data_IF_040883975053
#
_entry.id   IF_040883975053
#
_cell.length_a   1.000
_cell.length_b   1.000
_cell.length_c   1.000
_cell.angle_alpha   90.00
_cell.angle_beta   90.00
_cell.angle_gamma   90.00
#
_symmetry.space_group_name_H-M   'P 1'
#
loop_
_entity.id
_entity.type
_entity.pdbx_description
1 polymer ?
#
# COMPACT_ATOMS: atom_id res chain seq x y z
N UNK A 1 29.98 16.16 -35.88
CA UNK A 1 29.26 15.02 -34.80
C UNK A 1 28.85 15.90 -33.23
N UNK A 2 27.57 15.51 -33.23
CA UNK A 2 27.07 16.76 -32.09
C UNK A 2 27.86 16.27 -30.79
N UNK A 3 28.36 17.00 -29.61
CA UNK A 3 28.80 16.42 -28.53
C UNK A 3 27.41 16.64 -27.57
N UNK A 4 27.69 15.17 -27.40
CA UNK A 4 26.24 14.70 -26.62
C UNK A 4 26.20 15.42 -25.03
N UNK A 5 25.24 16.89 -25.13
CA UNK A 5 25.45 17.77 -23.46
C UNK A 5 24.78 16.19 -22.34
N UNK A 6 25.81 16.65 -21.70
CA UNK A 6 25.55 15.65 -20.38
C UNK A 6 24.96 16.14 -19.37
N UNK A 7 24.06 15.18 -18.91
CA UNK A 7 23.66 15.51 -17.66
C UNK A 7 23.99 15.08 -16.01
N UNK A 8 24.38 15.93 -15.12
CA UNK A 8 24.89 15.34 -14.08
C UNK A 8 23.51 13.91 -13.49
N UNK A 9 24.00 13.05 -12.96
CA UNK A 9 23.84 11.69 -12.15
C UNK A 9 22.63 12.01 -11.50
N UNK A 10 23.08 13.03 -10.44
CA UNK A 10 21.94 13.02 -9.81
C UNK A 10 20.81 13.85 -10.18
N UNK A 11 20.70 14.20 -11.09
CA UNK A 11 19.25 15.23 -12.06
C UNK A 11 18.87 13.91 -12.93
N UNK A 12 19.48 12.98 -13.47
CA UNK A 12 18.55 11.68 -14.03
C UNK A 12 18.11 10.88 -13.20
N UNK A 13 18.64 10.98 -12.22
CA UNK A 13 18.55 9.82 -10.43
C UNK A 13 16.85 10.47 -10.59
N UNK A 14 17.09 12.11 -9.98
CA UNK A 14 15.47 12.64 -9.67
C UNK A 14 14.29 12.79 -10.57
N UNK A 15 14.98 12.66 -11.78
CA UNK A 15 14.09 12.80 -13.65
C UNK A 15 13.51 11.42 -13.09
N UNK A 16 14.05 10.32 -13.07
CA UNK A 16 13.94 8.80 -13.10
C UNK A 16 12.98 8.21 -12.55
N UNK A 17 13.33 9.23 -10.99
CA UNK A 17 12.20 8.54 -9.58
C UNK A 17 10.87 8.32 -10.29
N UNK A 18 10.09 7.58 -9.95
CA UNK A 18 9.25 7.15 -9.66
C UNK A 18 7.88 7.00 -8.69
N UNK A 19 6.32 6.57 -8.76
CA UNK A 19 5.78 6.25 -7.83
C UNK A 19 5.77 4.78 -6.85
N UNK A 20 7.07 3.96 -8.38
CA UNK A 20 6.65 2.56 -8.23
C UNK A 20 7.90 2.15 -7.34
N UNK A 21 8.54 3.75 -6.31
CA UNK A 21 9.90 3.51 -5.34
C UNK A 21 8.85 2.83 -4.29
N UNK A 22 7.17 3.62 -3.66
CA UNK A 22 6.81 3.19 -2.36
C UNK A 22 6.39 1.91 -1.85
N UNK A 23 6.05 0.86 -2.81
CA UNK A 23 5.76 -0.72 -3.07
C UNK A 23 7.54 -1.03 -2.12
N UNK A 24 8.51 -0.26 -2.14
CA UNK A 24 9.82 -0.64 -1.15
C UNK A 24 9.56 -0.63 0.14
N UNK A 25 8.91 1.06 0.38
CA UNK A 25 9.04 0.73 1.72
C UNK A 25 7.87 0.09 2.60
N UNK A 26 6.34 0.43 1.63
CA UNK A 26 5.27 -0.77 2.12
C UNK A 26 5.80 -2.24 2.25
N UNK A 27 6.47 -2.69 1.55
CA UNK A 27 7.17 -4.34 1.66
C UNK A 27 7.74 -3.70 3.23
N UNK A 28 8.70 -3.29 3.13
CA UNK A 28 8.93 -2.77 4.42
C UNK A 28 8.42 -2.96 5.45
N UNK A 29 7.20 -2.38 5.33
CA UNK A 29 6.05 -2.38 6.22
C UNK A 29 5.43 -3.46 6.51
N UNK A 30 5.42 -4.37 5.50
CA UNK A 30 4.84 -5.75 5.74
C UNK A 30 5.39 -6.91 6.56
N UNK A 31 7.08 -6.51 6.45
CA UNK A 31 7.69 -7.39 7.49
C UNK A 31 7.68 -6.84 8.85
N UNK A 32 7.58 -6.00 9.59
CA UNK A 32 7.32 -5.18 10.91
C UNK A 32 6.41 -5.76 11.11
N UNK A 33 4.69 -5.48 10.17
CA UNK A 33 3.92 -5.77 10.34
C UNK A 33 3.14 -6.97 10.79
N UNK A 34 3.66 -7.99 10.43
CA UNK A 34 3.55 -9.79 10.12
C UNK A 34 4.27 -10.17 11.15
N UNK A 35 5.31 -9.28 11.47
CA UNK A 35 6.01 -9.70 12.33
C UNK A 35 5.66 -9.63 14.12
N UNK A 36 5.04 -8.44 13.63
CA UNK A 36 4.16 -8.27 15.45
C UNK A 36 3.17 -8.99 15.45
N UNK A 37 2.20 -9.68 14.62
CA UNK A 37 1.45 -10.29 15.02
C UNK A 37 1.87 -11.88 15.59
N UNK A 38 2.94 -11.89 15.53
CA UNK A 38 3.98 -13.41 15.72
C UNK A 38 2.99 -13.78 17.56
N UNK A 39 2.68 -14.61 17.77
CA UNK A 39 2.00 -15.35 19.11
C UNK A 39 3.26 -15.07 20.25
N UNK A 40 4.20 -16.03 20.27
CA UNK A 40 5.21 -15.76 21.27
C UNK A 40 5.98 -14.37 20.23
N UNK A 41 5.68 -13.60 21.54
CA UNK A 41 6.97 -12.30 21.12
C UNK A 41 8.06 -11.70 22.37
N UNK A 42 9.04 -12.02 21.62
CA UNK A 42 10.09 -11.51 22.69
C UNK A 42 10.90 -10.51 22.32
N UNK A 43 11.39 -9.34 23.48
CA UNK A 43 12.41 -8.02 23.28
C UNK A 43 12.93 -8.01 22.29
N UNK A 44 13.22 -8.75 21.97
CA UNK A 44 14.30 -8.91 21.01
C UNK A 44 14.04 -9.22 19.33
N UNK A 45 12.45 -9.54 19.17
CA UNK A 45 11.89 -9.44 17.97
C UNK A 45 11.45 -8.05 17.94
N UNK A 46 11.04 -7.60 18.98
CA UNK A 46 10.34 -6.25 19.11
C UNK A 46 11.38 -4.76 18.59
N UNK A 47 12.81 -5.19 18.58
CA UNK A 47 13.94 -5.02 18.43
C UNK A 47 14.19 -5.06 16.72
N UNK A 48 13.91 -5.74 16.46
CA UNK A 48 13.82 -6.20 15.11
C UNK A 48 12.84 -5.39 14.23
N UNK A 49 12.33 -5.41 14.83
CA UNK A 49 10.42 -4.73 14.17
C UNK A 49 10.48 -3.21 14.18
N UNK A 50 11.19 -3.05 15.54
CA UNK A 50 11.55 -1.28 15.45
C UNK A 50 12.47 -1.27 14.65
N UNK A 51 13.53 -2.18 14.11
CA UNK A 51 14.66 -1.32 13.10
C UNK A 51 14.00 -1.37 12.17
N UNK A 52 13.26 -2.46 11.55
CA UNK A 52 12.37 -2.25 10.16
C UNK A 52 11.35 -1.27 9.94
N UNK A 53 10.45 -0.81 11.28
CA UNK A 53 9.45 0.71 10.99
C UNK A 53 10.59 1.84 11.16
N UNK A 54 11.87 2.23 11.72
CA UNK A 54 12.88 3.09 10.97
C UNK A 54 13.56 2.96 9.63
N UNK A 55 13.64 2.11 9.15
CA UNK A 55 13.85 1.76 8.03
C UNK A 55 12.98 2.07 7.05
N UNK A 56 11.27 1.60 7.15
CA UNK A 56 10.51 2.20 6.52
C UNK A 56 10.17 3.64 6.61
N UNK A 57 10.10 4.65 7.47
CA UNK A 57 10.19 5.96 7.81
C UNK A 57 11.11 6.74 6.51
N UNK A 58 12.59 5.62 6.93
CA UNK A 58 13.41 6.42 6.16
C UNK A 58 13.53 6.40 4.48
N UNK A 59 12.97 5.37 4.23
CA UNK A 59 12.15 5.01 2.89
C UNK A 59 11.41 6.02 2.27
N UNK A 60 10.29 6.38 3.40
CA UNK A 60 8.54 7.38 2.92
C UNK A 60 9.54 8.23 3.05
N UNK A 61 10.58 8.28 3.85
CA UNK A 61 11.23 10.84 3.86
C UNK A 61 12.25 10.26 1.73
N UNK A 62 12.89 9.26 1.72
CA UNK A 62 13.40 9.32 0.90
C UNK A 62 12.77 9.54 -0.90
N UNK A 63 11.68 8.32 -0.36
CA UNK A 63 10.66 8.75 -1.49
C UNK A 63 10.05 9.70 -2.36
N UNK A 64 9.27 10.47 -0.89
CA UNK A 64 8.76 11.64 -0.53
C UNK A 64 9.57 12.81 -0.75
N UNK A 65 10.92 13.22 -0.61
CA UNK A 65 11.38 13.88 -0.72
C UNK A 65 11.93 14.14 -2.19
N UNK A 66 12.18 13.20 -2.96
CA UNK A 66 13.04 12.83 -4.19
C UNK A 66 11.88 12.84 -5.38
N UNK A 67 10.82 12.52 -4.78
CA UNK A 67 9.54 13.40 -5.95
C UNK A 67 9.05 14.53 -5.55
N UNK A 68 8.80 15.06 -4.54
CA UNK A 68 9.06 16.72 -4.16
C UNK A 68 10.08 16.98 -4.89
N UNK A 69 11.48 16.93 -4.69
CA UNK A 69 12.01 17.03 -5.53
C UNK A 69 12.36 17.09 -6.83
N UNK A 70 11.48 16.33 -7.47
CA UNK A 70 11.19 16.40 -8.83
C UNK A 70 10.23 16.89 -9.54
N UNK A 71 9.10 17.39 -8.69
CA UNK A 71 7.96 18.09 -8.87
C UNK A 71 8.30 19.53 -9.25
N UNK A 72 9.33 19.93 -8.15
CA UNK A 72 9.66 21.09 -8.14
C UNK A 72 10.90 21.82 -9.32
N UNK A 73 11.90 20.14 -9.73
CA UNK A 73 12.73 20.73 -10.99
C UNK A 73 12.20 20.20 -12.30
N UNK A 74 11.53 19.11 -12.15
CA UNK A 74 10.99 18.71 -13.60
C UNK A 74 9.44 18.78 -13.56
N UNK A 75 8.55 19.53 -13.28
CA UNK A 75 6.81 19.66 -13.12
C UNK A 75 6.55 18.54 -14.14
N UNK A 76 7.01 18.81 -15.75
CA UNK A 76 6.76 18.21 -16.63
C UNK A 76 6.86 16.88 -16.71
N UNK A 77 8.19 16.60 -16.16
CA UNK A 77 7.95 14.65 -15.60
C UNK A 77 7.09 14.47 -14.22
N UNK A 78 6.99 15.30 -13.72
CA UNK A 78 5.85 14.81 -12.59
C UNK A 78 4.73 14.77 -12.48
N UNK A 79 4.01 15.82 -13.78
CA UNK A 79 2.63 15.75 -14.27
C UNK A 79 2.63 14.41 -15.02
N UNK A 80 3.26 14.35 -15.94
CA UNK A 80 3.44 12.58 -17.09
C UNK A 80 3.88 11.67 -16.01
N UNK A 81 4.51 11.73 -15.23
CA UNK A 81 4.30 10.06 -14.19
C UNK A 81 2.59 10.17 -13.42
N UNK A 82 2.07 11.44 -13.32
CA UNK A 82 0.93 10.90 -12.49
C UNK A 82 -0.28 10.54 -13.60
N UNK A 83 0.13 11.24 -15.15
CA UNK A 83 -1.35 10.60 -15.93
C UNK A 83 -0.89 9.19 -16.82
N UNK A 84 0.75 8.86 -16.45
CA UNK A 84 1.21 7.48 -17.18
C UNK A 84 0.19 6.23 -16.52
N UNK A 85 -0.34 5.44 -17.90
CA UNK A 85 -1.47 4.71 -17.26
C UNK A 85 -0.59 3.37 -16.54
N UNK A 86 0.50 3.26 -16.77
CA UNK A 86 1.09 1.82 -15.99
C UNK A 86 1.65 2.53 -14.56
N UNK A 87 2.28 3.88 -14.12
CA UNK A 87 3.14 4.57 -13.20
C UNK A 87 2.05 5.38 -12.47
N UNK A 88 0.96 5.64 -12.80
CA UNK A 88 -0.27 6.50 -12.07
C UNK A 88 -1.19 5.77 -10.92
N UNK A 89 -1.07 4.58 -11.26
CA UNK A 89 -2.10 3.79 -10.51
C UNK A 89 -0.80 3.42 -9.16
N UNK A 90 0.41 4.01 -9.44
CA UNK A 90 1.14 3.78 -7.76
C UNK A 90 1.37 5.00 -7.07
N UNK A 91 0.92 6.33 -7.97
CA UNK A 91 0.80 7.18 -6.63
C UNK A 91 0.13 7.36 -5.48
N UNK A 92 -1.20 6.48 -5.37
CA UNK A 92 -2.05 6.26 -4.23
C UNK A 92 -1.45 5.22 -2.89
N UNK A 93 -0.15 4.96 -3.65
CA UNK A 93 1.00 4.27 -2.42
C UNK A 93 1.63 4.75 -1.67
N UNK A 94 1.78 6.17 -2.00
CA UNK A 94 2.40 7.24 -0.84
C UNK A 94 1.54 7.06 0.61
N UNK A 95 -0.18 6.72 0.36
CA UNK A 95 -1.09 6.86 1.74
C UNK A 95 -0.72 5.71 2.15
N UNK A 96 -0.62 4.44 1.20
CA UNK A 96 -0.46 2.82 1.91
C UNK A 96 0.75 3.20 2.57
N UNK A 97 1.82 3.71 2.12
CA UNK A 97 3.13 3.59 3.03
C UNK A 97 2.92 4.47 4.21
N UNK A 98 2.16 5.59 3.99
CA UNK A 98 1.73 6.29 5.47
C UNK A 98 0.88 5.48 6.68
N UNK A 99 -0.12 4.67 5.83
CA UNK A 99 -0.85 3.44 6.59
C UNK A 99 0.38 2.79 7.69
N UNK A 100 1.38 2.30 7.10
CA UNK A 100 2.52 1.48 7.81
C UNK A 100 2.92 1.93 8.67
N UNK A 101 3.75 3.36 8.74
CA UNK A 101 3.92 4.06 9.22
C UNK A 101 3.03 4.40 11.18
N UNK A 102 2.11 4.64 10.82
CA UNK A 102 0.70 4.81 11.50
C UNK A 102 1.16 3.69 12.70
N UNK A 103 0.44 2.55 11.67
CA UNK A 103 1.03 1.31 12.51
C UNK A 103 1.90 1.13 13.09
N UNK A 104 3.05 1.06 12.98
CA UNK A 104 4.35 1.11 13.54
C UNK A 104 4.43 1.98 14.50
N UNK A 105 3.99 3.57 14.73
CA UNK A 105 3.74 4.31 15.18
C UNK A 105 3.23 3.76 16.58
N UNK A 106 1.92 3.42 16.33
CA UNK A 106 1.06 3.02 17.60
C UNK A 106 1.82 1.49 17.91
N UNK A 107 2.56 0.73 17.32
CA UNK A 107 3.07 -0.68 18.36
C UNK A 107 4.24 -0.09 18.52
N UNK A 108 4.84 0.80 18.08
CA UNK A 108 6.54 1.01 18.72
C UNK A 108 6.62 2.42 19.30
N UNK A 109 6.28 3.34 19.74
CA UNK A 109 6.63 4.64 19.74
C UNK A 109 5.12 4.98 21.09
N UNK A 110 3.85 4.49 20.83
CA UNK A 110 2.94 4.66 21.91
C UNK A 110 2.93 3.99 23.19
N UNK A 111 3.80 2.49 22.96
CA UNK A 111 3.93 1.97 24.94
C UNK A 111 4.90 2.28 25.33
N UNK A 112 6.16 3.04 24.96
CA UNK A 112 7.37 3.36 25.19
C UNK A 112 6.63 5.16 26.13
N UNK A 113 5.71 5.51 25.24
CA UNK A 113 5.07 6.89 26.01
C UNK A 113 5.90 7.87 25.02
N UNK A 114 6.45 7.63 23.83
CA UNK A 114 7.12 9.03 22.66
C UNK A 114 5.67 9.37 22.19
N UNK A 115 4.69 8.98 22.16
CA UNK A 115 3.65 9.05 20.85
C UNK A 115 2.44 9.28 22.19
N UNK A 116 1.21 10.18 22.20
CA UNK A 116 -0.20 9.98 23.00
C UNK A 116 -0.66 9.68 21.79
N UNK A 117 -1.75 8.67 22.49
CA UNK A 117 -3.00 8.35 21.82
C UNK A 117 -4.01 9.38 20.70
N UNK A 118 -3.49 10.63 21.49
CA UNK A 118 -4.50 11.75 20.75
C UNK A 118 -3.83 12.35 19.73
N UNK A 119 -2.54 12.09 20.07
CA UNK A 119 -1.77 12.29 18.42
C UNK A 119 -1.85 11.10 17.06
N UNK A 120 -2.29 10.12 17.86
CA UNK A 120 -2.56 8.77 16.62
C UNK A 120 -4.22 9.10 16.23
N UNK A 121 -5.18 9.86 16.72
CA UNK A 121 -6.51 10.14 16.56
C UNK A 121 -6.13 11.06 15.59
N UNK A 122 -5.41 11.99 15.50
CA UNK A 122 -4.83 13.24 14.56
C UNK A 122 -4.54 12.45 13.70
N UNK A 123 -3.21 11.79 13.18
CA UNK A 123 -3.22 10.87 12.17
C UNK A 123 -3.88 10.28 11.50
N UNK A 124 -5.04 9.59 12.23
CA UNK A 124 -6.23 9.06 11.65
C UNK A 124 -7.22 9.48 10.48
N UNK A 125 -7.53 11.35 11.34
CA UNK A 125 -8.02 12.42 10.34
C UNK A 125 -7.42 12.04 9.35
N UNK A 126 -5.93 12.37 8.81
CA UNK A 126 -4.88 13.10 7.90
C UNK A 126 -4.72 12.14 7.20
N UNK A 127 -4.45 10.40 7.92
CA UNK A 127 -4.77 9.52 6.81
C UNK A 127 -5.93 9.32 5.98
N UNK A 128 -7.31 10.25 6.42
CA UNK A 128 -8.23 9.56 5.85
C UNK A 128 -8.44 10.67 5.05
N UNK A 129 -7.96 12.03 5.22
CA UNK A 129 -8.13 13.61 4.17
C UNK A 129 -7.23 12.82 3.18
N UNK A 130 -5.89 12.29 3.42
CA UNK A 130 -4.58 12.21 2.54
C UNK A 130 -5.40 11.01 1.37
N UNK A 131 -5.85 10.21 2.05
CA UNK A 131 -6.71 8.90 1.07
C UNK A 131 -7.46 9.57 0.14
N UNK A 132 -8.16 10.57 0.24
CA UNK A 132 -9.76 11.33 -0.37
C UNK A 132 -8.50 12.14 -1.42
N UNK A 133 -8.01 13.10 -0.71
CA UNK A 133 -7.28 13.63 -1.68
C UNK A 133 -6.49 13.22 -2.78
N UNK A 134 -5.57 11.82 -2.30
CA UNK A 134 -5.12 10.90 -3.53
C UNK A 134 -6.28 10.34 -4.20
N UNK A 135 -6.68 9.53 -4.04
CA UNK A 135 -7.69 8.59 -4.39
C UNK A 135 -8.74 9.25 -5.31
N UNK A 136 -9.21 10.29 -5.02
CA UNK A 136 -10.29 10.47 -6.31
C UNK A 136 -9.85 11.44 -7.16
N UNK A 137 -8.78 12.17 -7.20
CA UNK A 137 -7.98 12.62 -7.98
C UNK A 137 -7.27 11.80 -9.32
N UNK A 138 -7.28 10.83 -8.84
CA UNK A 138 -6.68 9.49 -9.23
C UNK A 138 -7.68 8.34 -9.75
N UNK A 139 -8.69 8.63 -9.62
CA UNK A 139 -9.57 7.42 -10.09
C UNK A 139 -10.66 8.75 -10.84
N UNK A 140 -10.49 9.96 -11.15
CA UNK A 140 -10.75 10.50 -12.08
C UNK A 140 -9.76 10.78 -13.09
N UNK A 141 -8.51 11.00 -12.94
CA UNK A 141 -7.60 10.62 -14.18
C UNK A 141 -7.82 9.68 -14.79
N UNK A 142 -7.52 8.10 -14.05
CA UNK A 142 -7.82 7.27 -14.52
C UNK A 142 -8.94 6.74 -15.36
N UNK A 143 -10.28 7.00 -14.99
CA UNK A 143 -11.38 6.70 -15.85
C UNK A 143 -11.80 7.71 -16.88
N UNK A 144 -11.17 8.85 -16.75
CA UNK A 144 -11.12 9.44 -18.01
C UNK A 144 -10.63 9.34 -19.13
N UNK A 145 -10.01 8.05 -19.04
CA UNK A 145 -9.05 7.81 -20.13
C UNK A 145 -10.07 5.88 -20.87
N UNK A 146 -9.95 5.73 -21.81
CA UNK A 146 -10.19 4.15 -22.26
C UNK A 146 -8.99 3.25 -21.87
N UNK A 147 -9.33 2.14 -21.45
CA UNK A 147 -8.32 1.13 -21.03
C UNK A 147 -8.98 -0.17 -21.44
N UNK A 148 -8.33 -0.88 -22.39
CA UNK A 148 -7.83 -2.24 -22.87
C UNK A 148 -7.93 -3.25 -22.03
N UNK A 149 -8.73 -4.06 -21.65
CA UNK A 149 -9.24 -5.28 -20.81
C UNK A 149 -8.03 -5.88 -20.81
N UNK A 150 -7.12 -6.64 -22.15
CA UNK A 150 -6.29 -7.29 -22.31
C UNK A 150 -4.90 -6.84 -21.53
N UNK A 151 -4.82 -5.00 -21.32
CA UNK A 151 -3.81 -4.98 -20.19
C UNK A 151 -4.20 -4.43 -18.68
N UNK A 152 -5.34 -5.01 -18.43
CA UNK A 152 -6.12 -5.25 -16.82
C UNK A 152 -4.69 -5.91 -16.01
N UNK A 153 -4.60 -5.27 -14.53
CA UNK A 153 -4.41 -5.52 -13.56
C UNK A 153 -4.62 -5.66 -12.76
N UNK A 154 -4.22 -6.75 -11.43
CA UNK A 154 -5.44 -6.52 -10.20
C UNK A 154 -4.36 -5.07 -9.15
N UNK A 155 -3.21 -4.74 -10.05
CA UNK A 155 -2.33 -3.65 -9.41
C UNK A 155 -3.32 -2.20 -9.54
N UNK A 156 -4.32 -2.40 -10.30
CA UNK A 156 -5.69 -1.23 -10.34
C UNK A 156 -6.47 -0.93 -8.91
N UNK A 157 -6.67 -2.15 -8.46
CA UNK A 157 -7.24 -1.96 -6.91
C UNK A 157 -6.09 -0.63 -6.37
N UNK A 158 -5.08 -0.78 -6.64
CA UNK A 158 -4.33 0.82 -6.01
C UNK A 158 -4.57 1.71 -6.20
N UNK A 159 -6.02 2.32 -7.01
CA UNK A 159 -6.46 3.60 -7.23
C UNK A 159 -7.34 4.20 -6.15
N UNK A 160 -7.85 2.79 -5.40
CA UNK A 160 -8.65 3.30 -4.06
C UNK A 160 -8.75 2.32 -2.90
N UNK A 161 -7.44 1.57 -3.17
CA UNK A 161 -6.67 0.54 -1.99
C UNK A 161 -6.52 1.50 -0.04
N UNK A 162 -6.07 2.99 -1.05
CA UNK A 162 -5.72 4.00 0.52
C UNK A 162 -7.30 4.28 1.21
N UNK A 163 -8.18 4.33 0.20
CA UNK A 163 -9.60 4.68 1.17
C UNK A 163 -10.27 2.94 1.76
N UNK A 164 -9.96 1.96 0.85
CA UNK A 164 -10.31 0.61 1.84
C UNK A 164 -9.34 0.29 3.44
N UNK A 165 -8.06 0.83 3.27
CA UNK A 165 -7.50 0.45 4.26
C UNK A 165 -7.48 1.66 5.71
N UNK A 166 -8.51 2.76 5.47
CA UNK A 166 -9.05 3.18 6.58
C UNK A 166 -9.84 2.34 7.52
N UNK A 167 -10.23 1.05 7.04
CA UNK A 167 -10.78 -0.05 7.95
C UNK A 167 -9.29 -0.30 9.06
N UNK A 168 -8.37 -0.55 8.28
CA UNK A 168 -7.03 -1.03 9.16
C UNK A 168 -6.36 -0.36 10.02
N UNK A 169 -6.31 1.22 9.61
CA UNK A 169 -5.81 2.22 10.07
C UNK A 169 -6.75 2.50 11.52
N UNK A 170 -8.80 2.16 11.72
CA UNK A 170 -8.99 2.66 12.27
C UNK A 170 -9.10 1.85 13.55
N UNK A 171 -9.00 -0.03 12.64
CA UNK A 171 -8.65 -0.49 14.51
C UNK A 171 -7.51 -0.81 15.12
N UNK A 172 -6.92 -0.19 14.28
CA UNK A 172 -4.89 -0.22 15.10
C UNK A 172 -5.34 1.08 16.15
N UNK A 173 -6.12 2.48 15.80
CA UNK A 173 -6.22 3.30 16.18
C UNK A 173 -7.04 2.86 17.42
N UNK A 174 -8.41 2.45 17.16
CA UNK A 174 -8.82 2.13 18.15
C UNK A 174 -8.63 1.13 19.62
N UNK A 175 -7.03 0.25 18.97
CA UNK A 175 -5.99 -0.41 20.42
C UNK A 175 -5.79 0.57 21.36
N UNK A 176 -5.59 2.03 21.10
CA UNK A 176 -4.77 3.01 21.96
C UNK A 176 -5.70 3.90 22.47
N UNK A 177 -6.99 3.85 22.17
CA UNK A 177 -8.56 4.80 22.53
C UNK A 177 -9.13 4.03 23.86
N UNK A 178 -10.04 4.58 24.35
CA UNK A 178 -10.64 4.34 25.03
C UNK A 178 -12.75 3.81 24.58
N UNK A 179 -12.69 2.58 24.25
CA UNK A 179 -13.89 2.86 24.15
C UNK A 179 -14.97 3.54 24.49
N UNK A 180 -14.89 4.16 25.75
CA UNK A 180 -15.97 5.03 25.92
C UNK A 180 -15.91 6.41 25.83
N UNK A 181 -14.83 6.77 24.70
CA UNK A 181 -14.83 8.13 24.45
C UNK A 181 -15.61 8.38 23.48
N UNK A 182 -16.41 8.99 22.92
CA UNK A 182 -17.35 9.49 22.14
C UNK A 182 -16.42 9.37 20.98
N UNK A 183 -15.19 9.66 20.40
CA UNK A 183 -14.50 9.93 19.24
C UNK A 183 -14.35 8.60 19.07
N UNK A 184 -14.48 7.36 19.42
CA UNK A 184 -14.01 6.24 19.26
C UNK A 184 -15.73 5.64 18.42
N UNK A 185 -16.41 6.35 18.69
CA UNK A 185 -17.15 5.85 17.54
C UNK A 185 -17.53 6.26 16.50
N UNK A 186 -16.81 7.55 15.68
CA UNK A 186 -16.43 8.17 14.48
C UNK A 186 -15.22 7.30 14.26
N UNK A 187 -14.15 6.93 14.65
CA UNK A 187 -13.44 5.71 13.97
C UNK A 187 -13.78 4.76 13.86
N UNK A 188 -14.67 4.11 14.85
CA UNK A 188 -15.89 2.90 14.34
C UNK A 188 -16.34 2.72 12.82
N UNK A 189 -17.02 3.99 12.78
CA UNK A 189 -18.09 4.18 11.84
C UNK A 189 -17.44 4.41 10.43
N UNK A 190 -16.20 5.15 10.40
CA UNK A 190 -15.96 5.93 9.32
C UNK A 190 -14.90 4.25 9.17
N UNK A 191 -13.84 3.52 10.18
CA UNK A 191 -13.65 2.36 9.66
C UNK A 191 -14.08 1.53 9.11
N UNK A 192 -15.02 1.20 9.27
CA UNK A 192 -16.34 0.80 8.47
C UNK A 192 -17.14 1.07 6.94
N UNK A 193 -17.06 2.35 7.20
CA UNK A 193 -17.59 3.22 6.02
C UNK A 193 -16.25 3.29 4.70
N UNK A 194 -15.27 3.09 5.04
CA UNK A 194 -14.42 3.59 3.80
C UNK A 194 -13.85 1.98 3.73
N UNK A 195 -13.80 1.19 4.50
CA UNK A 195 -13.41 -0.26 4.40
C UNK A 195 -14.73 -0.92 3.33
N UNK A 196 -16.09 -0.66 3.25
CA UNK A 196 -17.11 -0.87 2.62
C UNK A 196 -16.59 -0.26 0.96
N UNK A 197 -16.63 0.95 1.25
CA UNK A 197 -16.44 1.56 -0.19
C UNK A 197 -15.10 0.47 -0.70
N UNK A 198 -14.17 0.66 -0.37
CA UNK A 198 -12.46 0.41 -1.03
C UNK A 198 -13.03 -1.21 -1.36
N UNK A 199 -13.88 -1.91 -0.15
CA UNK A 199 -14.08 -3.78 -0.61
C UNK A 199 -14.99 -4.05 -2.18
N UNK A 200 -15.67 -3.53 -1.78
CA UNK A 200 -16.79 -3.19 -3.22
C UNK A 200 -16.22 -2.80 -4.49
N UNK A 201 -15.71 -1.79 -4.79
CA UNK A 201 -14.29 -1.24 -5.64
C UNK A 201 -13.41 -2.54 -6.16
N UNK A 202 -13.02 -2.76 -5.51
CA UNK A 202 -12.22 -3.37 -5.39
C UNK A 202 -12.68 -5.14 -5.65
N UNK A 203 -13.96 -5.46 -5.52
CA UNK A 203 -14.74 -6.64 -5.54
C UNK A 203 -14.92 -6.55 -6.88
N UNK A 204 -15.40 -5.01 -7.59
CA UNK A 204 -15.44 -5.49 -8.96
C UNK A 204 -14.42 -5.01 -10.01
N UNK A 205 -13.08 -5.08 -9.52
CA UNK A 205 -11.60 -5.26 -10.37
C UNK A 205 -11.31 -6.86 -10.09
N UNK A 206 -11.97 -7.76 -8.92
CA UNK A 206 -11.15 -9.15 -9.16
C UNK A 206 -12.14 -9.76 -9.90
N UNK A 207 -13.56 -9.05 -10.25
CA UNK A 207 -14.47 -10.03 -11.09
C UNK A 207 -14.11 -9.31 -12.49
N UNK A 208 -13.39 -8.41 -12.87
CA UNK A 208 -12.56 -7.85 -14.38
C UNK A 208 -11.66 -8.55 -14.43
N UNK A 209 -10.58 -8.79 -13.42
CA UNK A 209 -8.94 -10.13 -13.07
C UNK A 209 -9.82 -11.18 -13.83
N UNK A 210 -10.82 -11.62 -13.14
CA UNK A 210 -11.12 -12.73 -13.71
C UNK A 210 -11.87 -13.71 -15.24
N UNK A 211 -12.64 -12.26 -15.74
CA UNK A 211 -13.05 -11.89 -16.87
C UNK A 211 -11.51 -11.90 -18.09
N UNK A 212 -10.64 -11.32 -17.35
CA UNK A 212 -9.57 -10.56 -18.06
C UNK A 212 -8.53 -12.00 -18.39
N UNK A 213 -8.71 -13.08 -17.58
CA UNK A 213 -7.68 -14.02 -17.54
C UNK A 213 -8.80 -15.45 -18.06
N UNK A 214 -9.38 -15.20 -18.23
CA UNK A 214 -10.89 -16.58 -18.79
C UNK A 214 -10.41 -15.56 -20.32
N UNK A 215 -10.16 -14.51 -20.70
CA UNK A 215 -10.40 -14.12 -22.07
C UNK A 215 -8.88 -14.28 -22.85
N UNK A 216 -7.69 -14.06 -21.42
CA UNK A 216 -6.20 -13.97 -22.40
C UNK A 216 -5.45 -14.94 -21.50
N UNK A 217 -6.15 -15.53 -21.16
CA UNK A 217 -4.62 -16.35 -20.05
C UNK A 217 -4.14 -15.69 -18.71
N UNK A 218 -3.66 -16.90 -18.36
CA UNK A 218 -2.59 -16.25 -16.95
C UNK A 218 -1.90 -14.75 -17.59
N UNK A 219 -1.55 -13.77 -16.26
CA UNK A 219 -0.41 -12.93 -16.87
C UNK A 219 0.86 -13.07 -16.85
N UNK A 220 1.33 -12.55 -17.78
CA UNK A 220 2.40 -13.12 -18.06
C UNK A 220 3.73 -11.98 -17.71
N UNK A 221 4.96 -12.65 -18.17
CA UNK A 221 6.48 -11.59 -17.51
C UNK A 221 6.28 -10.10 -16.38
N UNK A 222 6.50 -9.23 -16.37
CA UNK A 222 6.35 -8.18 -15.58
C UNK A 222 4.77 -8.26 -14.62
N UNK A 223 4.07 -8.32 -15.98
CA UNK A 223 2.74 -8.34 -15.27
C UNK A 223 2.47 -9.46 -14.47
N UNK A 224 2.93 -10.84 -14.19
CA UNK A 224 2.52 -12.06 -13.49
C UNK A 224 2.60 -11.36 -12.04
N UNK A 225 3.62 -10.54 -11.60
CA UNK A 225 3.69 -10.11 -10.45
C UNK A 225 2.62 -9.31 -9.86
N UNK A 226 1.56 -8.57 -10.51
CA UNK A 226 0.37 -8.38 -10.17
C UNK A 226 -0.76 -9.27 -9.49
N UNK A 227 -0.67 -10.47 -10.58
CA UNK A 227 -1.73 -11.21 -9.87
C UNK A 227 -1.40 -11.48 -7.96
N UNK A 228 -0.77 -11.29 -7.35
CA UNK A 228 -0.16 -11.16 -6.06
C UNK A 228 -1.25 -10.20 -5.27
N UNK A 229 -1.36 -9.31 -6.49
CA UNK A 229 -2.06 -8.13 -5.33
C UNK A 229 -4.10 -8.50 -5.66
N UNK A 230 -4.57 -9.06 -5.96
CA UNK A 230 -5.83 -9.95 -6.34
C UNK A 230 -6.18 -10.30 -4.56
N UNK A 231 -4.81 -10.86 -4.12
CA UNK A 231 -5.31 -11.22 -2.66
C UNK A 231 -5.69 -10.11 -1.76
N UNK A 232 -4.94 -9.24 -2.32
CA UNK A 232 -4.85 -7.78 -0.75
C UNK A 232 -6.29 -7.47 -0.39
N UNK A 233 -7.39 -7.34 -1.59
CA UNK A 233 -8.54 -6.59 -0.81
C UNK A 233 -9.44 -7.79 -0.18
N UNK A 234 -9.61 -9.07 -0.23
CA UNK A 234 -10.35 -9.83 0.77
C UNK A 234 -9.38 -9.90 1.54
N UNK A 235 -7.94 -10.19 1.92
CA UNK A 235 -7.30 -10.48 3.00
C UNK A 235 -6.97 -9.61 3.94
N UNK A 236 -7.47 -8.28 3.28
CA UNK A 236 -7.21 -6.88 4.33
C UNK A 236 -8.36 -6.70 4.81
N UNK A 237 -9.60 -6.80 3.79
CA UNK A 237 -11.11 -6.96 4.42
C UNK A 237 -11.13 -7.45 5.54
N UNK A 238 -11.08 -8.93 5.46
CA UNK A 238 -11.25 -9.99 5.99
C UNK A 238 -10.81 -9.34 7.88
N UNK A 239 -9.33 -9.00 7.88
CA UNK A 239 -8.69 -8.87 8.79
C UNK A 239 -9.49 -7.12 9.36
N UNK A 240 -9.63 -6.38 8.98
CA UNK A 240 -10.22 -5.00 9.65
C UNK A 240 -11.93 -5.70 9.83
N UNK A 241 -12.45 -6.22 9.38
CA UNK A 241 -13.91 -7.27 9.62
C UNK A 241 -13.97 -7.47 11.49
N UNK A 242 -12.69 -8.50 11.36
CA UNK A 242 -12.25 -8.99 12.78
C UNK A 242 -12.36 -8.37 14.04
N UNK A 243 -11.02 -7.38 13.48
CA UNK A 243 -10.60 -6.33 14.61
C UNK A 243 -11.62 -4.95 14.99
N UNK A 244 -12.33 -4.30 13.86
CA UNK A 244 -13.41 -3.59 13.74
C UNK A 244 -14.56 -4.33 14.63
N UNK A 245 -14.55 -5.48 14.43
CA UNK A 245 -15.69 -6.36 15.14
C UNK A 245 -15.76 -6.52 16.86
N UNK A 246 -14.39 -6.60 16.85
CA UNK A 246 -14.34 -6.61 18.35
C UNK A 246 -13.86 -5.87 19.38
N UNK A 247 -13.59 -4.57 18.51
CA UNK A 247 -13.69 -3.26 18.97
C UNK A 247 -15.61 -2.39 18.88
N UNK A 248 -16.49 -3.40 18.30
CA UNK A 248 -17.69 -2.62 18.15
C UNK A 248 -18.65 -3.36 19.50
N UNK A 249 -18.13 -4.23 20.12
CA UNK A 249 -18.16 -5.00 20.83
C UNK A 249 -18.50 -3.92 22.31
N UNK A 250 -17.57 -3.41 22.30
CA UNK A 250 -16.55 -2.62 23.46
C UNK A 250 -17.69 -0.84 23.25
N UNK A 251 -17.47 -0.15 22.01
CA UNK A 251 -17.81 0.74 21.67
C UNK A 251 -19.17 0.81 21.51
N UNK A 252 -19.91 -0.27 21.48
CA UNK A 252 -21.82 0.44 21.32
C UNK A 252 -22.21 -0.24 22.17
N UNK A 253 -21.65 -1.28 23.67
CA UNK A 253 -22.13 -1.55 24.48
C UNK A 253 -21.23 0.20 25.60
N UNK A 254 -20.51 0.90 25.30
CA UNK A 254 -19.93 1.77 26.57
C UNK A 254 -21.05 3.41 25.87
N UNK A 255 -21.68 2.81 24.64
CA UNK A 255 -22.37 4.78 24.05
C UNK A 255 -23.73 4.28 24.39
N UNK A 256 -24.25 3.05 24.39
CA UNK A 256 -25.55 2.31 24.48
C UNK A 256 -26.20 2.23 23.01
N UNK A 257 -25.48 2.16 22.17
CA UNK A 257 -25.90 2.45 20.94
C UNK A 257 -26.28 0.99 20.42
N UNK A 258 -27.57 1.32 19.43
CA UNK A 258 -28.12 0.25 18.41
C UNK A 258 -28.87 -0.84 19.61
N UNK A 259 -28.06 -1.85 20.13
CA UNK A 259 -29.25 -2.35 21.32
C UNK A 259 -27.88 -3.12 22.32
N UNK A 260 -28.44 -3.45 23.14
CA UNK A 260 -27.66 -4.02 24.43
C UNK A 260 -26.99 -5.32 23.70
N UNK A 261 -27.12 -6.14 22.71
CA UNK A 261 -27.03 -7.10 21.87
C UNK A 261 -26.06 -6.43 20.70
N UNK A 262 -26.12 -5.35 20.24
CA UNK A 262 -25.53 -4.55 18.83
C UNK A 262 -24.33 -5.45 18.57
N UNK A 263 -23.21 -5.10 19.57
CA UNK A 263 -22.21 -5.04 19.69
C UNK A 263 -21.19 -6.86 19.48
N UNK A 264 -22.49 -7.81 20.06
CA UNK A 264 -22.08 -9.15 19.78
C UNK A 264 -22.40 -9.46 18.41
N UNK A 265 -23.41 -8.93 17.99
CA UNK A 265 -24.25 -8.75 16.89
C UNK A 265 -23.37 -9.14 15.58
N UNK A 266 -22.63 -7.89 16.05
CA UNK A 266 -22.37 -7.14 14.73
C UNK A 266 -20.73 -8.19 14.46
N UNK A 267 -19.85 -8.16 16.09
CA UNK A 267 -18.50 -9.59 16.35
C UNK A 267 -19.36 -10.40 15.26
N UNK A 268 -20.06 -11.52 15.45
CA UNK A 268 -20.31 -12.56 14.99
C UNK A 268 -20.56 -12.30 13.73
N UNK A 269 -20.96 -11.30 12.87
CA UNK A 269 -21.31 -11.22 11.69
C UNK A 269 -19.96 -10.95 10.80
N UNK A 270 -18.92 -10.37 11.79
CA UNK A 270 -17.91 -9.95 11.27
C UNK A 270 -16.93 -10.69 11.19
N UNK A 271 -16.88 -12.23 12.02
CA UNK A 271 -16.13 -13.69 12.35
C UNK A 271 -16.28 -14.43 10.78
N UNK A 272 -17.59 -14.42 10.65
CA UNK A 272 -17.97 -15.58 9.43
C UNK A 272 -18.05 -14.68 8.42
N UNK A 273 -17.73 -13.04 7.99
CA UNK A 273 -17.71 -12.76 7.04
C UNK A 273 -16.36 -12.43 6.47
N UNK A 274 -15.61 -12.16 7.35
CA UNK A 274 -13.85 -12.54 7.51
C UNK A 274 -14.00 -13.97 7.03
N UNK A 275 -14.16 -14.92 7.38
CA UNK A 275 -13.69 -16.45 7.51
C UNK A 275 -13.72 -16.31 5.71
N UNK A 276 -15.18 -15.99 5.40
CA UNK A 276 -15.39 -16.30 3.59
C UNK A 276 -14.23 -15.70 2.68
N UNK A 277 -14.05 -14.35 3.42
CA UNK A 277 -13.54 -13.04 2.51
C UNK A 277 -11.35 -13.89 2.93
N UNK A 278 -11.32 -14.30 3.99
CA UNK A 278 -10.13 -15.23 4.43
C UNK A 278 -9.74 -15.90 3.33
N UNK A 279 -10.55 -16.85 3.08
CA UNK A 279 -10.94 -17.97 2.21
C UNK A 279 -10.73 -18.04 0.59
N UNK A 280 -11.35 -16.83 0.07
CA UNK A 280 -11.21 -16.04 -1.41
C UNK A 280 -9.78 -15.38 -1.13
N UNK A 281 -9.17 -14.89 -0.14
CA UNK A 281 -7.55 -14.33 -0.25
C UNK A 281 -6.80 -15.42 -0.68
N UNK A 282 -6.77 -16.50 0.47
CA UNK A 282 -5.79 -17.65 -0.13
C UNK A 282 -6.34 -18.15 -1.07
N UNK A 283 -7.15 -18.63 -1.85
CA UNK A 283 -7.36 -18.99 -2.90
C UNK A 283 -6.91 -17.97 -4.20
N UNK A 284 -6.57 -16.30 -4.33
CA UNK A 284 -6.53 -15.88 -5.03
C UNK A 284 -4.46 -16.05 -4.85
N UNK A 285 -4.75 -15.77 -3.60
CA UNK A 285 -2.50 -15.99 -3.52
C UNK A 285 -2.54 -17.54 -4.35
N UNK A 286 -2.50 -18.48 -3.69
CA UNK A 286 -2.78 -19.73 -4.41
C UNK A 286 -3.04 -20.02 -5.83
N UNK A 287 -3.14 -19.05 -6.36
CA UNK A 287 -4.27 -19.26 -8.17
C UNK A 287 -2.76 -18.23 -8.80
N UNK A 288 -2.20 -17.30 -7.76
CA UNK A 288 -1.16 -16.29 -8.27
C UNK A 288 -0.01 -17.26 -8.04
N UNK A 289 0.24 -18.21 -7.27
CA UNK A 289 1.20 -19.14 -7.52
C UNK A 289 1.56 -19.87 -8.34
N UNK A 290 0.32 -20.69 -9.15
CA UNK A 290 0.63 -21.92 -9.68
C UNK A 290 1.14 -21.28 -11.12
N UNK A 291 0.86 -20.08 -11.88
CA UNK A 291 1.63 -20.14 -12.88
C UNK A 291 2.90 -19.19 -12.93
N UNK A 292 3.10 -18.65 -11.47
CA UNK A 292 4.20 -17.33 -11.34
C UNK A 292 5.78 -17.67 -11.97
N UNK A 293 6.24 -19.29 -11.58
CA UNK A 293 7.77 -19.41 -11.99
C UNK A 293 8.04 -19.20 -13.28
N UNK A 294 7.01 -19.98 -14.04
CA UNK A 294 6.66 -19.95 -15.41
C UNK A 294 6.66 -18.77 -16.62
N UNK A 295 6.03 -18.28 -15.44
CA UNK A 295 4.97 -16.83 -16.24
C UNK A 295 6.13 -15.35 -15.80
N UNK A 296 6.76 -15.52 -14.14
CA UNK A 296 7.36 -14.12 -14.30
C UNK A 296 9.52 -14.41 -15.26
N UNK A 297 8.67 -12.30 -15.78
CA UNK A 297 10.22 -12.86 -16.22
C UNK A 297 11.24 -12.33 -15.31
N UNK A 298 12.52 -13.07 -15.47
CA UNK A 298 13.78 -12.80 -14.64
C UNK A 298 15.17 -12.09 -14.87
N UNK A 299 14.31 -10.94 -15.07
CA UNK A 299 14.57 -9.85 -15.45
C UNK A 299 15.71 -8.31 -14.35
N UNK A 300 16.48 -8.22 -13.88
CA UNK A 300 16.76 -7.19 -12.61
C UNK A 300 15.83 -6.12 -13.43
N UNK A 301 15.55 -5.36 -14.25
CA UNK A 301 15.14 -4.33 -14.68
C UNK A 301 13.85 -3.74 -14.61
N UNK A 302 13.11 -5.15 -13.87
CA UNK A 302 11.90 -5.29 -13.75
C UNK A 302 11.37 -5.52 -12.33
N UNK A 303 12.05 -5.60 -11.58
CA UNK A 303 12.22 -6.11 -10.27
C UNK A 303 11.33 -4.90 -9.01
N UNK A 304 10.73 -3.77 -9.84
CA UNK A 304 10.27 -2.99 -9.10
C UNK A 304 8.63 -3.41 -8.88
N UNK A 305 8.36 -4.67 -10.20
CA UNK A 305 6.82 -5.18 -10.08
C UNK A 305 7.12 -6.36 -9.30
N UNK A 306 7.91 -6.89 -8.43
CA UNK A 306 7.96 -8.19 -7.83
C UNK A 306 7.59 -7.44 -6.99
N UNK A 307 7.97 -6.29 -5.92
CA UNK A 307 7.47 -5.79 -4.97
C UNK A 307 5.92 -6.48 -4.64
N UNK A 308 4.76 -6.06 -5.32
CA UNK A 308 3.76 -6.97 -5.38
C UNK A 308 3.66 -8.07 -4.72
N UNK A 309 4.86 -8.89 -4.16
CA UNK A 309 4.64 -10.11 -3.87
C UNK A 309 4.89 -10.13 -2.06
N UNK A 310 5.05 -8.72 -1.78
CA UNK A 310 5.04 -8.16 0.12
C UNK A 310 3.87 -8.08 0.90
N UNK A 311 3.75 -6.55 0.46
CA UNK A 311 2.55 -5.85 1.14
C UNK A 311 1.04 -6.15 0.92
N UNK A 312 -0.12 -6.72 0.00
CA UNK A 312 -0.99 -7.71 -0.52
C UNK A 312 -1.33 -8.58 0.28
N UNK A 313 0.04 -9.27 0.37
CA UNK A 313 -0.26 -10.45 1.33
C UNK A 313 -0.20 -10.20 2.74
N UNK A 314 -0.13 -9.19 3.25
CA UNK A 314 0.08 -8.84 4.79
C UNK A 314 -1.80 -9.33 6.11
N UNK A 315 -2.76 -8.71 4.63
CA UNK A 315 -4.09 -9.04 5.28
C UNK A 315 -4.29 -9.95 5.48
N UNK A 316 -4.28 -11.51 4.70
CA UNK A 316 -4.75 -12.50 4.74
C UNK A 316 -3.66 -13.18 5.66
N UNK A 317 -2.33 -13.03 6.00
CA UNK A 317 -1.55 -13.44 6.87
C UNK A 317 -1.38 -13.37 8.05
N UNK A 318 -2.03 -11.54 8.73
CA UNK A 318 -2.42 -11.04 9.49
C UNK A 318 -3.89 -11.84 9.92
N UNK A 319 -4.74 -11.90 9.31
CA UNK A 319 -6.15 -13.03 9.16
C UNK A 319 -6.03 -14.02 9.89
N UNK A 320 -4.77 -15.05 9.24
CA UNK A 320 -4.85 -16.32 9.62
C UNK A 320 -4.62 -16.38 11.14
N UNK A 321 -3.60 -15.42 11.87
CA UNK A 321 -3.42 -15.40 12.75
C UNK A 321 -4.52 -14.97 14.18
N UNK A 322 -4.98 -13.87 13.60
CA UNK A 322 -6.38 -13.57 14.24
C UNK A 322 -7.28 -14.69 14.46
N UNK A 323 -7.88 -15.18 13.52
CA UNK A 323 -9.00 -16.81 12.96
C UNK A 323 -7.96 -17.69 14.42
N UNK A 324 -6.36 -17.57 14.41
CA UNK A 324 -6.25 -18.49 15.29
C UNK A 324 -6.41 -18.52 16.45
N UNK A 325 -6.52 -17.17 17.34
CA UNK A 325 -7.34 -16.11 18.61
C UNK A 325 -8.80 -16.58 18.44
N UNK A 326 -9.60 -16.01 17.87
CA UNK A 326 -10.70 -16.11 17.89
C UNK A 326 -11.55 -17.76 17.51
N UNK A 327 -11.14 -18.87 16.92
CA UNK A 327 -11.65 -19.86 16.61
C UNK A 327 -10.93 -20.95 18.33
N UNK A 328 -10.08 -20.24 18.38
CA UNK A 328 -8.80 -21.23 19.13
C UNK A 328 -8.09 -22.87 18.55
N UNK A 329 -7.50 -22.25 17.01
CA UNK A 329 -6.78 -23.03 16.39
C UNK A 329 -5.50 -23.18 16.57
N UNK A 330 -4.35 -23.69 17.19
CA UNK A 330 -2.83 -23.76 17.49
C UNK A 330 -2.95 -23.64 16.14
N UNK A 331 -2.56 -24.28 15.16
CA UNK A 331 -2.34 -24.58 13.54
C UNK A 331 -2.49 -23.56 12.85
N UNK A 332 -3.14 -22.32 13.18
CA UNK A 332 -3.26 -21.23 12.55
C UNK A 332 -2.03 -20.23 13.29
N UNK A 333 -1.28 -20.57 14.26
CA UNK A 333 -0.09 -19.97 14.13
C UNK A 333 1.09 -20.30 13.83
N UNK A 334 1.49 -21.73 13.54
CA UNK A 334 1.61 -22.10 12.70
C UNK A 334 2.01 -21.93 11.63
N UNK A 335 0.95 -21.64 10.77
CA UNK A 335 0.68 -21.56 9.48
C UNK A 335 0.75 -19.76 9.33
N UNK A 336 0.47 -18.68 10.50
CA UNK A 336 0.70 -17.53 10.08
C UNK A 336 2.46 -17.33 10.49
N UNK A 337 3.28 -18.21 11.35
CA UNK A 337 4.80 -17.83 11.39
C UNK A 337 5.47 -18.70 10.19
N UNK A 338 5.11 -19.69 9.38
CA UNK A 338 5.82 -19.83 8.23
C UNK A 338 5.46 -18.49 7.22
N UNK A 339 4.23 -18.43 6.77
CA UNK A 339 3.75 -17.06 6.19
C UNK A 339 5.21 -16.02 6.55
N UNK A 340 5.08 -15.54 7.53
CA UNK A 340 5.99 -14.80 7.92
C UNK A 340 7.46 -14.72 7.81
N UNK A 341 7.76 -15.99 8.16
CA UNK A 341 9.07 -15.92 7.53
C UNK A 341 9.51 -15.72 5.83
N UNK A 342 8.42 -16.69 5.59
CA UNK A 342 8.20 -16.50 3.96
C UNK A 342 8.16 -14.88 3.57
N UNK A 343 7.44 -14.13 3.87
CA UNK A 343 7.67 -12.66 4.04
C UNK A 343 8.94 -11.86 3.90
N UNK A 344 9.90 -12.59 5.14
CA UNK A 344 10.98 -12.13 5.48
C UNK A 344 12.44 -11.86 4.27
N UNK A 345 12.42 -13.29 3.84
CA UNK A 345 12.62 -14.08 3.14
C UNK A 345 12.61 -13.51 1.62
N UNK A 346 11.64 -13.03 0.90
CA UNK A 346 11.16 -12.31 -0.34
C UNK A 346 11.17 -10.87 0.06
N UNK A 347 11.23 -10.26 1.09
CA UNK A 347 11.40 -8.91 1.34
C UNK A 347 12.74 -8.89 1.23
N UNK A 348 13.91 -9.81 1.78
CA UNK A 348 15.56 -9.44 2.11
C UNK A 348 15.73 -9.83 0.51
N UNK A 349 15.33 -10.95 -0.46
CA UNK A 349 15.72 -10.77 -1.59
C UNK A 349 15.07 -10.26 -2.04
N UNK A 350 14.13 -9.67 -2.62
CA UNK A 350 13.77 -8.20 -2.99
C UNK A 350 14.51 -6.63 -3.13
N UNK A 351 14.90 -6.67 -2.09
CA UNK A 351 15.68 -5.41 -1.02
C UNK A 351 16.92 -5.68 -1.99
N UNK A 352 17.82 -6.88 -1.59
CA UNK A 352 19.25 -7.37 -2.33
C UNK A 352 18.92 -6.42 -4.06
N UNK A 353 18.28 -7.31 -4.61
CA UNK A 353 18.11 -7.23 -6.31
C UNK A 353 17.68 -5.74 -6.46
N UNK A 354 16.88 -5.15 -5.86
CA UNK A 354 16.36 -3.63 -5.82
C UNK A 354 17.63 -2.84 -5.41
N UNK A 355 18.72 -3.55 -4.53
CA UNK A 355 19.69 -2.40 -4.69
C UNK A 355 21.08 -2.63 -5.73
N UNK A 356 21.29 -3.81 -5.90
CA UNK A 356 21.92 -3.93 -7.46
C UNK A 356 21.23 -3.88 -8.57
N UNK A 357 19.84 -3.49 -8.65
CA UNK A 357 19.23 -3.01 -10.22
C UNK A 357 19.57 -1.28 -9.60
N UNK A 358 19.58 -0.89 -8.84
CA UNK A 358 19.75 0.78 -8.59
C UNK A 358 21.08 1.18 -8.76
N UNK A 359 22.10 0.23 -8.13
CA UNK A 359 23.86 0.52 -8.69
C UNK A 359 23.49 0.11 -10.07
N UNK A 360 23.05 -0.71 -10.69
CA UNK A 360 23.15 -0.75 -12.22
C UNK A 360 22.80 0.50 -13.06
N UNK A 361 21.69 1.35 -12.43
CA UNK A 361 21.06 2.23 -13.24
C UNK A 361 20.26 1.78 -13.94
N UNK A 362 19.39 0.18 -13.65
CA UNK A 362 18.59 -0.52 -14.21
C UNK A 362 17.26 0.31 -13.79
N UNK A 363 17.07 1.09 -12.56
CA UNK A 363 15.77 1.75 -11.97
C UNK A 363 15.86 2.76 -11.89
N UNK A 364 15.27 3.90 -11.49
CA UNK A 364 15.24 5.46 -11.00
C UNK A 364 16.06 6.02 -12.05
N UNK A 365 16.26 6.12 -13.05
CA UNK A 365 17.51 6.86 -13.97
C UNK A 365 17.08 6.57 -15.61
N UNK A 366 16.74 8.05 -15.68
CA UNK A 366 16.24 8.77 -16.80
C UNK A 366 18.10 8.63 -18.00
N UNK A 367 17.58 9.14 -19.42
CA UNK A 367 18.21 9.25 -20.36
C UNK A 367 18.81 10.95 -20.25
N UNK A 368 19.70 10.87 -20.65
CA UNK A 368 20.30 12.36 -20.59
C UNK A 368 19.24 13.17 -21.30
N UNK A 369 18.88 12.59 -22.39
CA UNK A 369 18.11 13.50 -23.69
C UNK A 369 16.71 13.64 -23.24
N UNK A 370 16.17 12.61 -21.99
CA UNK A 370 14.64 12.95 -21.80
C UNK A 370 14.92 14.00 -20.60
N UNK A 371 15.96 14.24 -20.08
CA UNK A 371 16.21 15.35 -18.68
C UNK A 371 16.31 16.64 -19.47
N UNK A 372 17.14 16.35 -21.05
CA UNK A 372 17.85 17.58 -21.49
C UNK A 372 16.84 18.49 -21.98
N UNK A 373 15.68 17.92 -22.77
CA UNK A 373 14.39 18.06 -23.49
C UNK A 373 13.29 18.88 -22.27
N UNK A 374 13.04 18.63 -21.01
CA UNK A 374 12.52 19.34 -20.07
C UNK A 374 12.82 20.45 -19.74
N UNK A 375 14.56 20.45 -19.16
CA UNK A 375 15.11 21.09 -18.94
C UNK A 375 15.26 22.60 -20.01
N UNK A 376 14.85 22.28 -21.33
CA UNK A 376 14.86 23.08 -22.57
C UNK A 376 13.68 23.77 -22.91
N UNK A 377 12.65 23.10 -22.90
CA UNK A 377 11.45 23.30 -23.07
C UNK A 377 11.02 24.39 -21.91
N UNK A 378 11.94 24.62 -20.24
CA UNK A 378 11.29 25.32 -19.18
C UNK A 378 11.73 26.58 -19.54
N UNK A 379 13.38 27.01 -20.44
CA UNK A 379 13.91 27.76 -20.70
C UNK A 379 12.88 28.62 -21.75
N UNK A 380 12.86 27.22 -23.14
CA UNK A 380 11.91 28.61 -24.02
C UNK A 380 10.38 28.95 -23.14
N UNK A 381 9.55 28.84 -22.04
CA UNK A 381 8.69 29.34 -21.30
C UNK A 381 8.61 30.20 -20.52
N UNK A 382 10.05 30.48 -19.90
CA UNK A 382 10.44 31.73 -19.27
C UNK A 382 10.94 32.42 -19.92
N UNK A 383 11.70 32.65 -20.98
CA UNK A 383 11.55 33.34 -22.06
C UNK A 383 10.43 34.29 -22.91
N UNK A 384 9.15 33.17 -23.22
CA UNK A 384 8.14 33.96 -23.68
C UNK A 384 7.27 34.58 -22.64
N UNK A 385 7.70 34.42 -21.33
CA UNK A 385 6.61 35.10 -20.26
C UNK A 385 7.61 36.32 -20.31
N UNK A 386 8.77 36.58 -20.54
CA UNK A 386 9.95 37.80 -20.19
C UNK A 386 9.74 38.83 -21.08
N UNK A 387 9.34 38.08 -22.26
CA UNK A 387 9.07 39.56 -23.53
C UNK A 387 7.74 39.82 -23.42
N UNK A 388 6.26 39.16 -23.04
CA UNK A 388 5.04 39.18 -23.07
C UNK A 388 5.12 40.28 -21.62
N UNK A 389 5.57 40.20 -20.80
CA UNK A 389 5.77 41.36 -19.69
C UNK A 389 6.38 42.57 -20.23
N UNK A 390 7.67 42.55 -21.08
CA UNK A 390 8.24 44.15 -21.37
C UNK A 390 7.47 44.52 -22.75
N UNK A 391 6.19 44.16 -22.98
CA UNK A 391 5.77 44.72 -24.31
C UNK A 391 4.00 45.35 -23.51
N UNK A 392 4.31 46.11 -22.55
CA UNK A 392 3.33 47.25 -22.00
C UNK A 392 4.12 48.66 -21.34
#
# INVERSE_FOLDING_TARGET
MSEKQRVGTLARRIHGWSWQAFPIGMGTGAVYVTLSGLKEHSPTLTTVETIFYFLNISLFILNTTTLMTQAILFPRQAWRLINDPVKGIFVPLVVLSFATIIIGTINYAVPPGYVSPGFIYVLFWIYVAFACLTCLPMLMIWFNQPHDLATFTPAYAFLIFPMMLVGVVAFNVLKVMNPADTRAVGVLVLGYFFQGIGFFMTFFYLCIYIIRIMSTGFLDGHQANGAFVACGPPGFTALALLNLGDHARKILAAHGLITPTAGDIWYASSVLSALMLYGLAVFLFVFGVLPYWFKVHKHLKEILGCWALTFPNVGWISTTRVLGDVLHIPGLYDVHLVMTILMCLTWAVLFILTVAAFWKGLIFYSQDDDVLKDLRQDNDSTLSYSTASTAV
#
